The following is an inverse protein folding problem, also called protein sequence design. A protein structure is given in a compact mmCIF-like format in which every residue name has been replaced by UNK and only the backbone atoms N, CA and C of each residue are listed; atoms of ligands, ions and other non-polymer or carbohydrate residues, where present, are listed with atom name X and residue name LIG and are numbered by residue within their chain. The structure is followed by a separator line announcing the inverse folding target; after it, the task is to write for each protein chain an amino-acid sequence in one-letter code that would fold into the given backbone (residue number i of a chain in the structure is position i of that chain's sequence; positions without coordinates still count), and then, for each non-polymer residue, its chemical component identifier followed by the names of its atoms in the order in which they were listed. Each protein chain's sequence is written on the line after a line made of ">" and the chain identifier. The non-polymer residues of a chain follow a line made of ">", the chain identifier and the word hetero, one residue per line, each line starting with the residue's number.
data_IF_036808903918
#
_entry.id   IF_036808903918
#
_cell.length_a   1.000
_cell.length_b   1.000
_cell.length_c   1.000
_cell.angle_alpha   90.00
_cell.angle_beta   90.00
_cell.angle_gamma   90.00
#
_symmetry.space_group_name_H-M   'P 1'
#
loop_
_entity.id
_entity.type
_entity.pdbx_description
1 polymer ?
#
# COMPACT_ATOMS: atom_id res chain seq x y z
N UNK A 1 5.51 -24.57 10.95
CA UNK A 1 5.49 -24.07 9.79
C UNK A 1 6.71 -23.40 9.11
N UNK A 2 7.33 -23.45 8.23
CA UNK A 2 8.37 -22.75 7.46
C UNK A 2 8.50 -21.34 7.42
N UNK A 3 9.42 -20.33 8.38
CA UNK A 3 8.95 -18.93 8.30
C UNK A 3 9.72 -18.62 6.70
N UNK A 4 8.52 -17.77 6.87
CA UNK A 4 9.10 -17.22 4.86
C UNK A 4 10.02 -15.80 5.71
N UNK A 5 10.78 -15.76 4.11
CA UNK A 5 11.33 -15.04 3.79
C UNK A 5 10.81 -13.32 3.36
N UNK A 6 10.75 -12.49 3.67
CA UNK A 6 10.44 -10.86 3.74
C UNK A 6 11.36 -10.16 3.14
N UNK A 7 11.13 -9.81 1.76
CA UNK A 7 12.34 -8.34 1.36
C UNK A 7 11.14 -7.26 0.97
N UNK A 8 12.18 -6.17 1.49
CA UNK A 8 11.54 -4.74 1.51
C UNK A 8 11.73 -4.01 0.06
N UNK A 9 10.89 -3.35 -1.27
CA UNK A 9 11.38 -2.84 -1.70
C UNK A 9 10.97 -1.33 -1.38
N UNK A 10 12.15 -0.76 -1.35
CA UNK A 10 12.23 0.68 -1.08
C UNK A 10 12.42 0.94 0.71
N UNK A 11 12.71 1.98 1.14
CA UNK A 11 13.55 2.29 1.88
C UNK A 11 12.81 3.59 3.19
N UNK A 12 11.48 3.71 2.45
CA UNK A 12 10.56 4.84 2.92
C UNK A 12 10.16 5.28 4.08
N UNK A 13 9.46 6.09 4.57
CA UNK A 13 8.48 6.00 5.92
C UNK A 13 7.84 4.78 6.14
N UNK A 14 7.25 4.70 5.51
CA UNK A 14 6.58 3.36 5.92
C UNK A 14 7.03 2.17 6.01
N UNK A 15 8.07 1.46 5.16
CA UNK A 15 9.47 0.74 5.14
C UNK A 15 10.13 0.80 6.53
N UNK A 16 10.36 1.58 7.22
CA UNK A 16 10.43 1.51 8.27
C UNK A 16 9.69 1.22 9.82
N UNK A 17 8.30 1.64 9.23
CA UNK A 17 7.09 1.10 10.17
C UNK A 17 7.19 -0.25 10.05
N UNK A 18 6.99 -1.11 9.17
CA UNK A 18 7.02 -2.80 8.82
C UNK A 18 8.81 -3.27 9.71
N UNK A 19 9.74 -3.05 8.90
CA UNK A 19 10.84 -2.99 10.05
C UNK A 19 10.70 -3.30 11.48
N UNK A 20 10.47 -1.95 12.00
CA UNK A 20 10.09 -2.16 13.57
C UNK A 20 8.92 -2.67 13.89
N UNK A 21 8.09 -2.92 13.46
CA UNK A 21 6.89 -3.84 13.70
C UNK A 21 7.62 -5.05 13.50
N UNK A 22 8.54 -5.41 13.01
CA UNK A 22 9.24 -6.71 12.91
C UNK A 22 9.76 -7.15 13.95
N UNK A 23 10.61 -6.17 14.02
CA UNK A 23 11.95 -5.68 15.17
C UNK A 23 11.13 -6.21 16.81
N UNK A 24 10.31 -6.11 16.96
CA UNK A 24 9.05 -5.81 18.13
C UNK A 24 8.98 -7.30 18.41
N UNK A 25 8.82 -8.25 17.47
CA UNK A 25 8.27 -9.71 17.31
C UNK A 25 9.20 -10.61 17.24
N UNK A 26 10.44 -10.08 17.62
CA UNK A 26 11.65 -10.85 17.10
C UNK A 26 12.38 -11.00 16.33
N UNK A 27 11.31 -10.46 14.96
CA UNK A 27 11.53 -10.76 13.69
C UNK A 27 12.51 -9.64 12.72
N UNK A 28 13.01 -10.42 11.88
CA UNK A 28 14.13 -9.28 10.60
C UNK A 28 13.62 -9.63 9.65
N UNK A 29 13.77 -8.85 8.62
CA UNK A 29 13.67 -8.94 7.12
C UNK A 29 14.53 -9.78 6.60
N UNK A 30 14.47 -10.31 5.46
CA UNK A 30 15.91 -11.07 5.29
C UNK A 30 16.82 -10.35 3.82
N UNK A 31 15.92 -9.02 3.49
CA UNK A 31 16.55 -8.71 2.12
C UNK A 31 15.97 -7.15 2.18
N UNK A 32 16.91 -6.30 1.86
CA UNK A 32 16.40 -5.09 1.48
C UNK A 32 17.05 -4.66 -0.43
N UNK A 33 15.87 -3.89 -0.99
CA UNK A 33 16.29 -3.31 -2.44
C UNK A 33 16.09 -1.92 -2.74
N UNK A 34 16.64 -1.06 -3.12
CA UNK A 34 16.16 0.10 -3.19
C UNK A 34 16.92 0.81 -4.63
N UNK A 35 16.36 1.97 -5.07
CA UNK A 35 16.74 2.33 -6.22
C UNK A 35 18.13 3.25 -6.16
N UNK A 36 18.35 3.79 -4.60
CA UNK A 36 19.28 4.83 -4.64
C UNK A 36 20.24 3.10 -3.49
N UNK A 37 21.28 2.94 -3.79
CA UNK A 37 22.16 1.58 -2.83
C UNK A 37 22.07 1.91 -1.65
N UNK A 38 22.89 3.17 -1.29
CA UNK A 38 23.42 3.92 -0.74
C UNK A 38 22.23 3.57 0.59
N UNK A 39 20.76 3.97 0.57
CA UNK A 39 19.90 4.46 1.42
C UNK A 39 19.61 2.54 1.86
N UNK A 40 19.40 1.78 0.73
CA UNK A 40 19.30 0.43 1.51
C UNK A 40 20.68 -0.25 2.47
N UNK A 41 21.55 0.10 2.20
CA UNK A 41 22.42 -0.13 2.82
C UNK A 41 22.41 0.44 4.19
N UNK A 42 22.23 1.70 4.55
CA UNK A 42 21.96 2.47 5.59
C UNK A 42 20.77 1.43 6.46
N UNK A 43 19.61 1.27 5.67
CA UNK A 43 18.62 0.89 5.82
C UNK A 43 18.97 -0.61 6.62
N UNK A 44 19.29 -1.28 5.89
CA UNK A 44 20.10 -2.58 6.50
C UNK A 44 20.89 -2.48 7.81
N UNK A 45 21.79 -1.53 7.94
CA UNK A 45 22.70 -2.00 9.50
C UNK A 45 21.88 -1.38 10.46
N UNK A 46 20.79 -0.44 10.15
CA UNK A 46 19.67 -0.01 11.48
C UNK A 46 19.10 -1.22 11.79
N UNK A 47 18.58 -2.03 10.64
CA UNK A 47 17.48 -3.02 11.06
C UNK A 47 18.34 -4.55 11.30
N UNK A 48 19.57 -4.58 10.77
CA UNK A 48 20.53 -6.02 10.96
C UNK A 48 19.80 -6.74 9.85
N UNK A 49 19.59 -6.28 8.72
CA UNK A 49 19.54 -6.81 7.53
C UNK A 49 20.68 -7.62 6.82
N UNK A 50 20.71 -8.38 6.73
CA UNK A 50 21.84 -9.23 5.96
C UNK A 50 21.92 -9.08 4.78
N UNK A 51 21.11 -8.87 3.76
CA UNK A 51 20.88 -8.90 2.43
C UNK A 51 21.00 -7.89 1.48
N UNK A 52 21.43 -6.79 1.03
CA UNK A 52 21.40 -6.01 0.23
C UNK A 52 21.69 -6.41 -1.41
N UNK A 53 20.76 -5.68 -2.14
CA UNK A 53 21.12 -5.98 -3.60
C UNK A 53 21.56 -4.89 -4.14
N UNK A 54 22.34 -4.52 -4.73
CA UNK A 54 23.04 -4.24 -5.80
C UNK A 54 22.27 -2.91 -6.89
N UNK A 55 21.61 -4.40 -7.64
CA UNK A 55 20.56 -4.29 -8.57
C UNK A 55 19.42 -4.15 -7.97
N UNK A 56 18.44 -3.03 -7.99
CA UNK A 56 16.59 -3.09 -7.28
C UNK A 56 16.42 -4.43 -8.03
N UNK A 57 16.20 -5.08 -9.27
CA UNK A 57 16.03 -6.20 -10.36
C UNK A 57 16.08 -7.54 -9.48
N UNK A 58 17.41 -7.61 -8.62
CA UNK A 58 17.83 -8.54 -8.26
C UNK A 58 16.73 -9.61 -7.58
N UNK A 59 16.17 -8.74 -6.39
CA UNK A 59 15.05 -8.85 -5.85
C UNK A 59 14.35 -9.89 -5.69
N UNK A 60 13.21 -10.08 -6.92
CA UNK A 60 12.72 -10.59 -8.09
C UNK A 60 13.05 -11.74 -8.39
N UNK A 61 14.42 -12.51 -8.61
CA UNK A 61 14.83 -13.40 -9.01
C UNK A 61 15.51 -14.21 -7.82
N UNK A 62 15.63 -13.79 -6.44
CA UNK A 62 16.26 -14.80 -5.41
C UNK A 62 15.26 -15.76 -4.96
N UNK A 63 15.82 -16.49 -5.24
CA UNK A 63 15.14 -18.05 -4.98
C UNK A 63 14.95 -17.93 -3.15
N UNK A 64 15.86 -17.36 -2.57
CA UNK A 64 15.67 -17.10 -1.01
C UNK A 64 14.64 -16.40 -0.26
N UNK A 65 13.98 -15.70 -1.52
CA UNK A 65 12.98 -14.55 -0.97
C UNK A 65 11.63 -15.43 -1.33
N UNK A 66 10.74 -15.05 -0.41
CA UNK A 66 9.22 -15.59 -0.27
C UNK A 66 8.45 -14.86 -0.81
N UNK A 67 8.65 -13.35 0.22
CA UNK A 67 7.29 -12.57 -0.12
C UNK A 67 8.16 -11.36 -0.42
N UNK A 68 7.90 -10.29 -1.38
CA UNK A 68 8.61 -9.00 -1.06
C UNK A 68 7.23 -8.01 -0.46
N UNK A 69 7.61 -6.98 0.03
CA UNK A 69 6.68 -5.60 0.68
C UNK A 69 7.08 -4.44 -0.22
N UNK A 70 6.25 -4.31 -1.56
CA UNK A 70 6.52 -3.38 -1.62
C UNK A 70 6.45 -1.72 -1.17
N UNK A 71 6.88 -0.82 -0.90
CA UNK A 71 6.76 0.31 -0.35
C UNK A 71 7.34 1.67 -1.22
N UNK A 72 7.05 1.40 -2.65
CA UNK A 72 7.78 2.49 -3.27
C UNK A 72 6.38 3.58 -3.64
N UNK A 73 7.14 4.53 -4.67
CA UNK A 73 6.06 5.55 -4.81
C UNK A 73 4.53 4.62 -5.55
N UNK A 74 3.41 5.50 -6.29
CA UNK A 74 2.40 4.85 -6.23
C UNK A 74 2.33 4.56 -7.72
N UNK A 75 3.61 5.47 -8.47
CA UNK A 75 3.38 5.22 -10.04
C UNK A 75 4.30 4.25 -10.27
N UNK A 76 5.10 3.49 -9.27
CA UNK A 76 6.03 2.60 -10.38
C UNK A 76 5.53 0.87 -9.47
N UNK A 77 4.19 1.07 -8.50
CA UNK A 77 4.00 -0.42 -7.81
C UNK A 77 3.14 -1.48 -9.30
N UNK A 78 2.76 -1.07 -10.48
CA UNK A 78 2.75 -2.00 -11.21
C UNK A 78 3.88 -2.66 -11.96
N UNK A 79 4.89 -1.67 -11.72
CA UNK A 79 6.40 -2.32 -12.73
C UNK A 79 6.44 -3.48 -11.74
N UNK A 80 7.02 -3.36 -10.08
CA UNK A 80 7.54 -4.00 -9.36
C UNK A 80 6.39 -5.50 -9.16
N UNK A 81 5.10 -5.10 -9.60
CA UNK A 81 4.08 -6.43 -9.39
C UNK A 81 3.90 -7.19 -10.14
N UNK A 82 4.34 -6.73 -11.43
CA UNK A 82 4.57 -7.34 -12.71
C UNK A 82 6.00 -8.65 -12.90
N UNK A 83 7.15 -7.65 -12.24
CA UNK A 83 8.21 -8.75 -12.38
C UNK A 83 8.05 -9.28 -10.73
N UNK A 84 7.64 -9.43 -9.75
CA UNK A 84 7.19 -10.14 -8.03
C UNK A 84 6.12 -11.24 -8.40
N UNK A 85 4.86 -11.22 -9.09
CA UNK A 85 3.99 -11.90 -9.61
C UNK A 85 4.73 -13.10 -10.64
N UNK A 86 5.18 -12.56 -12.06
CA UNK A 86 5.77 -13.20 -12.35
C UNK A 86 6.67 -14.11 -12.12
N UNK A 87 7.66 -13.79 -10.69
CA UNK A 87 8.66 -14.90 -10.85
C UNK A 87 8.20 -15.65 -9.22
N UNK A 88 6.87 -15.64 -9.21
CA UNK A 88 6.41 -16.87 -8.09
C UNK A 88 6.47 -16.04 -6.84
N UNK A 89 6.73 -14.52 -6.51
CA UNK A 89 6.93 -14.04 -5.58
C UNK A 89 5.74 -13.84 -4.92
N UNK A 90 5.01 -13.88 -3.51
CA UNK A 90 4.16 -13.78 -3.10
C UNK A 90 4.01 -11.85 -3.09
N UNK A 91 2.91 -11.13 -2.87
CA UNK A 91 3.70 -9.62 -2.49
C UNK A 91 2.08 -8.79 -1.95
N UNK A 92 2.76 -7.70 -0.43
CA UNK A 92 2.22 -7.20 0.08
C UNK A 92 2.61 -5.95 -0.55
N UNK A 93 1.87 -5.11 -0.93
CA UNK A 93 2.37 -3.68 -1.82
C UNK A 93 1.00 -2.63 -1.27
N UNK A 94 2.14 -1.74 -0.87
CA UNK A 94 1.65 -0.08 -0.09
C UNK A 94 0.15 0.36 -1.21
N UNK A 95 -0.82 0.97 -0.66
CA UNK A 95 -1.72 1.59 -0.72
C UNK A 95 -1.00 2.78 -1.85
N UNK A 96 -1.62 2.81 -2.76
CA UNK A 96 -2.98 2.54 -3.44
C UNK A 96 -2.13 1.20 -4.39
N UNK A 97 -2.69 0.46 -4.44
CA UNK A 97 -1.39 -0.87 -4.87
C UNK A 97 -1.45 -0.84 -6.36
N UNK A 98 -2.26 0.06 -7.46
CA UNK A 98 -2.84 0.34 -8.51
C UNK A 98 -3.17 1.70 -8.71
N UNK A 99 -2.63 2.23 -10.08
CA UNK A 99 -3.52 3.80 -10.28
C UNK A 99 -4.84 3.77 -11.54
N UNK A 100 -5.19 2.38 -11.60
CA UNK A 100 -6.71 1.79 -12.13
C UNK A 100 -6.67 0.84 -12.49
N UNK A 101 -8.18 0.38 -12.85
CA UNK A 101 -8.48 -1.05 -12.38
C UNK A 101 -7.78 -2.17 -13.28
N UNK A 102 -7.20 -1.48 -14.88
CA UNK A 102 -6.86 -2.19 -15.73
C UNK A 102 -5.35 -2.92 -15.34
N UNK A 103 -4.79 -2.11 -14.82
CA UNK A 103 -3.17 -2.17 -13.69
C UNK A 103 -3.96 -3.30 -12.53
N UNK A 104 -4.50 -3.63 -11.98
CA UNK A 104 -5.52 -4.02 -10.53
C UNK A 104 -5.58 -5.35 -11.42
N UNK A 105 -6.44 -5.49 -12.53
CA UNK A 105 -6.85 -6.94 -13.14
C UNK A 105 -5.77 -8.12 -13.88
N UNK A 106 -4.73 -6.82 -14.58
CA UNK A 106 -3.49 -7.67 -14.45
C UNK A 106 -2.70 -8.24 -13.58
N UNK A 107 -2.45 -7.76 -12.69
CA UNK A 107 -1.48 -7.91 -10.99
C UNK A 107 -2.28 -9.39 -10.93
N UNK A 108 -3.73 -8.94 -10.35
CA UNK A 108 -4.57 -10.48 -9.53
C UNK A 108 -4.49 -11.53 -10.73
N UNK A 109 -4.46 -11.60 -11.99
CA UNK A 109 -4.64 -12.41 -13.15
C UNK A 109 -3.18 -12.89 -12.88
N UNK A 110 -1.56 -12.34 -13.01
CA UNK A 110 -0.50 -12.82 -12.46
C UNK A 110 0.18 -13.58 -11.73
N UNK A 111 -1.49 -12.91 -10.31
CA UNK A 111 -0.72 -14.00 -9.25
C UNK A 111 -1.59 -15.17 -8.81
N UNK A 112 -2.61 -15.36 -9.82
CA UNK A 112 -3.39 -16.43 -9.77
C UNK A 112 -2.67 -17.28 -11.10
N UNK A 113 -2.63 -16.90 -11.77
CA UNK A 113 -1.54 -17.59 -12.87
C UNK A 113 -0.27 -18.33 -12.27
N UNK A 114 0.21 -17.50 -11.22
CA UNK A 114 1.83 -17.82 -10.74
C UNK A 114 1.35 -18.70 -9.05
N UNK A 115 0.01 -18.64 -8.75
CA UNK A 115 -0.46 -19.32 -7.25
C UNK A 115 0.42 -18.25 -5.97
N UNK A 116 0.15 -17.36 -6.37
CA UNK A 116 0.80 -16.61 -5.38
C UNK A 116 -0.15 -15.54 -4.66
N UNK A 117 0.04 -15.13 -3.47
CA UNK A 117 -0.75 -14.45 -2.61
C UNK A 117 -0.37 -12.40 -3.08
N UNK A 118 -1.03 -12.01 -3.16
CA UNK A 118 -1.39 -10.35 -3.73
C UNK A 118 -2.24 -9.59 -2.64
N UNK A 119 -1.71 -8.78 -2.07
CA UNK A 119 -2.20 -8.11 -0.89
C UNK A 119 -2.27 -6.51 -0.74
N UNK A 120 -2.89 -5.88 -0.66
CA UNK A 120 -2.95 -4.58 -0.28
C UNK A 120 -2.77 -4.29 1.27
N UNK A 121 -1.72 -3.32 1.52
CA UNK A 121 -1.38 -2.90 2.67
C UNK A 121 -2.66 -2.02 3.13
N UNK A 122 -3.17 -2.60 3.31
CA UNK A 122 -4.41 -1.14 3.90
C UNK A 122 -4.93 -1.21 4.99
N UNK A 123 -4.22 -0.58 6.22
CA UNK A 123 -3.79 -0.87 7.62
C UNK A 123 -5.44 -1.12 8.42
N UNK A 124 -6.55 -0.12 8.09
CA UNK A 124 -7.46 0.06 8.20
C UNK A 124 -8.50 -1.16 8.76
N UNK A 125 -8.12 -2.38 7.62
CA UNK A 125 -8.68 -3.44 8.25
C UNK A 125 -8.14 -4.10 9.19
N UNK A 126 -7.21 -4.01 9.79
CA UNK A 126 -6.85 -4.69 10.54
C UNK A 126 -6.60 -4.10 12.16
N UNK A 127 -7.52 -3.09 12.23
CA UNK A 127 -7.29 -1.94 13.29
C UNK A 127 -8.42 -2.73 14.23
N UNK A 128 -8.61 -2.70 15.32
CA UNK A 128 -9.20 -3.30 16.66
C UNK A 128 -10.32 -2.04 16.50
N UNK A 129 -10.41 -1.04 16.61
CA UNK A 129 -11.75 0.01 16.21
C UNK A 129 -12.42 -0.62 15.28
N UNK A 130 -11.85 -0.17 13.80
CA UNK A 130 -12.80 -0.78 12.77
C UNK A 130 -13.74 -2.00 13.06
N UNK A 131 -12.62 -2.94 13.36
CA UNK A 131 -13.34 -4.18 13.46
C UNK A 131 -14.57 -4.05 14.50
N UNK A 132 -14.49 -3.57 15.74
CA UNK A 132 -15.67 -3.31 16.64
C UNK A 132 -16.39 -2.63 16.51
N UNK A 133 -16.35 -1.44 15.36
CA UNK A 133 -17.19 -0.46 15.07
C UNK A 133 -18.32 -1.72 13.62
N UNK A 134 -17.38 -2.33 12.59
CA UNK A 134 -18.46 -3.07 11.94
C UNK A 134 -19.01 -4.13 13.24
N UNK A 135 -18.47 -5.04 14.08
CA UNK A 135 -19.20 -5.56 14.84
C UNK A 135 -20.51 -4.65 15.46
N UNK A 136 -20.83 -3.52 16.02
CA UNK A 136 -21.37 -2.98 16.47
C UNK A 136 -22.67 -2.34 15.76
N UNK A 137 -22.41 -2.40 14.07
CA UNK A 137 -23.16 -1.86 12.76
C UNK A 137 -24.02 -3.19 12.56
N UNK A 138 -23.17 -4.65 12.50
CA UNK A 138 -23.56 -5.71 11.89
C UNK A 138 -24.68 -6.26 13.15
N UNK A 139 -24.11 -5.99 14.44
CA UNK A 139 -25.45 -6.22 15.47
C UNK A 139 -26.73 -5.69 15.58
N UNK A 140 -26.62 -4.25 14.82
CA UNK A 140 -28.24 -3.28 14.37
C UNK A 140 -28.22 -2.91 15.41
N UNK A 141 -27.91 -2.76 16.42
CA UNK A 141 -27.38 -1.56 17.79
C UNK A 141 -27.71 -0.20 17.09
N UNK A 142 -27.47 0.20 15.89
CA UNK A 142 -27.46 1.44 15.69
C UNK A 142 -28.59 1.81 14.49
N UNK A 143 -28.99 0.85 14.34
CA UNK A 143 -30.72 0.81 13.29
C UNK A 143 -29.69 0.98 11.74
N UNK A 144 -30.69 1.02 11.21
CA UNK A 144 -30.28 1.49 9.44
C UNK A 144 -29.08 2.56 9.04
N UNK A 145 -28.06 1.88 8.32
CA UNK A 145 -27.14 2.79 8.38
C UNK A 145 -27.45 3.95 7.16
N UNK A 146 -28.11 5.01 7.00
CA UNK A 146 -28.23 5.70 5.89
C UNK A 146 -27.28 6.98 5.71
N UNK A 147 -26.12 7.22 6.73
CA UNK A 147 -25.29 8.50 6.16
C UNK A 147 -23.63 7.45 6.50
N UNK A 148 -22.85 7.53 6.38
CA UNK A 148 -21.24 8.09 6.34
C UNK A 148 -20.58 9.10 6.38
N UNK A 149 -20.50 9.97 6.97
CA UNK A 149 -19.39 11.23 6.44
C UNK A 149 -17.96 11.13 7.13
N UNK A 150 -16.64 10.74 6.56
CA UNK A 150 -15.74 10.75 6.91
C UNK A 150 -14.72 11.73 6.02
N UNK A 151 -13.99 12.49 6.96
CA UNK A 151 -13.01 13.88 6.99
C UNK A 151 -11.90 13.40 7.29
N UNK A 152 -10.88 13.20 6.54
CA UNK A 152 -9.70 12.61 6.86
C UNK A 152 -8.61 13.60 5.81
N UNK A 153 -8.09 14.46 6.89
CA UNK A 153 -6.60 15.45 6.19
C UNK A 153 -5.51 15.44 6.75
N UNK A 154 -4.67 15.32 6.15
CA UNK A 154 -3.22 15.85 6.51
C UNK A 154 -2.49 17.25 6.12
N UNK A 155 -2.20 17.79 6.74
CA UNK A 155 -1.21 19.30 6.53
C UNK A 155 0.29 18.72 5.95
N UNK A 156 0.17 19.28 4.73
CA UNK A 156 1.64 19.20 3.77
C UNK A 156 2.17 20.67 3.12
N UNK A 157 3.21 20.67 3.49
CA UNK A 157 4.20 22.33 2.67
C UNK A 157 4.37 21.66 1.41
N UNK A 158 3.17 23.05 0.28
CA UNK A 158 3.54 23.12 -1.20
C UNK A 158 4.15 23.08 -1.52
N UNK A 159 4.73 22.11 -2.37
CA UNK A 159 5.78 22.08 -3.16
C UNK A 159 5.66 20.83 -4.25
N UNK A 160 5.61 21.54 -5.57
CA UNK A 160 5.07 20.70 -6.56
C UNK A 160 5.92 19.72 -6.98
N UNK A 161 7.53 19.74 -6.37
CA UNK A 161 8.51 18.86 -6.52
C UNK A 161 8.11 17.31 -5.72
N UNK A 162 7.09 17.69 -4.76
CA UNK A 162 7.45 16.66 -4.20
C UNK A 162 6.29 15.46 -4.57
N UNK A 163 6.11 14.26 -4.30
CA UNK A 163 5.32 13.47 -4.86
C UNK A 163 3.81 13.72 -4.13
N UNK A 164 3.50 14.41 -3.71
CA UNK A 164 2.06 14.37 -2.88
C UNK A 164 1.27 15.39 -3.66
N UNK A 165 2.23 16.15 -4.46
CA UNK A 165 1.70 17.34 -5.44
C UNK A 165 1.51 17.04 -7.10
N UNK A 166 2.80 15.98 -7.00
CA UNK A 166 3.02 16.24 -8.74
C UNK A 166 1.80 15.01 -9.16
N UNK A 167 1.14 15.53 -10.15
CA UNK A 167 0.47 14.53 -11.08
C UNK A 167 1.10 13.05 -11.77
N UNK A 168 2.47 13.82 -12.15
CA UNK A 168 3.96 12.10 -12.51
C UNK A 168 3.64 11.40 -11.75
N UNK A 169 3.67 11.62 -10.22
CA UNK A 169 4.15 11.02 -9.58
C UNK A 169 2.89 10.26 -8.79
N UNK A 170 1.53 10.35 -9.48
CA UNK A 170 0.06 9.87 -9.35
C UNK A 170 0.04 10.00 -7.30
N UNK A 171 0.24 11.80 -7.53
CA UNK A 171 0.30 12.46 -6.47
C UNK A 171 -1.46 12.96 -6.13
N UNK A 172 -2.20 13.68 -4.87
CA UNK A 172 -3.34 13.69 -4.77
C UNK A 172 -3.72 13.32 -4.12
N UNK A 173 -4.95 13.79 -3.35
CA UNK A 173 -5.46 13.59 -1.89
C UNK A 173 -6.28 12.25 -1.82
N UNK A 174 -6.53 11.82 -3.53
CA UNK A 174 -7.87 10.55 -3.17
C UNK A 174 -6.88 9.61 -3.22
N UNK A 175 -5.45 9.51 -3.97
CA UNK A 175 -4.60 8.12 -3.83
C UNK A 175 -3.93 7.98 -2.76
N UNK A 176 -3.39 9.40 -2.16
CA UNK A 176 -2.64 9.08 -0.51
C UNK A 176 -3.91 8.48 0.57
N UNK A 177 -4.65 9.27 0.76
CA UNK A 177 -5.62 9.60 1.60
C UNK A 177 -6.79 8.95 1.63
N UNK A 178 -7.39 9.34 0.56
CA UNK A 178 -8.91 9.44 0.01
C UNK A 178 -9.36 7.70 -0.07
N UNK A 179 -8.27 7.03 -0.62
CA UNK A 179 -8.63 5.71 -0.90
C UNK A 179 -8.98 4.94 1.00
N UNK A 180 -8.53 5.52 2.02
CA UNK A 180 -8.71 4.90 3.64
C UNK A 180 -10.43 5.20 3.56
N UNK A 181 -10.69 6.54 3.35
CA UNK A 181 -12.41 6.94 3.96
C UNK A 181 -13.36 5.86 2.73
N UNK A 182 -12.75 6.03 1.00
CA UNK A 182 -13.28 5.06 0.19
C UNK A 182 -13.42 3.19 0.71
N UNK A 183 -12.58 3.49 1.31
CA UNK A 183 -12.28 1.05 1.72
C UNK A 183 -13.37 1.57 2.76
N UNK A 184 -13.46 2.52 3.84
CA UNK A 184 -13.97 2.59 5.36
C UNK A 184 -15.55 2.35 4.82
N UNK A 185 -16.26 3.35 3.88
CA UNK A 185 -16.93 3.47 3.48
C UNK A 185 -17.64 2.12 2.72
N UNK A 186 -17.06 1.77 1.74
CA UNK A 186 -17.06 0.28 1.40
C UNK A 186 -17.17 -0.95 2.27
N UNK A 187 -16.15 -0.40 2.98
CA UNK A 187 -16.83 -1.59 4.44
C UNK A 187 -17.94 -1.94 4.97
N UNK A 188 -18.21 -0.85 5.48
CA UNK A 188 -19.29 -0.84 6.43
C UNK A 188 -20.61 -0.78 5.68
N UNK A 189 -20.83 -0.71 4.20
CA UNK A 189 -21.79 -0.31 3.77
C UNK A 189 -22.25 -1.46 2.78
N UNK A 190 -21.38 -2.12 2.71
CA UNK A 190 -21.34 -3.62 2.13
C UNK A 190 -21.16 -3.51 0.50
N UNK A 191 -22.01 -2.25 -0.33
CA UNK A 191 -22.38 -2.07 -1.55
C UNK A 191 -21.52 -1.23 -2.53
N UNK A 192 -21.46 -1.80 -3.63
CA UNK A 192 -20.76 -0.52 -4.45
C UNK A 192 -21.47 0.87 -4.37
N UNK A 193 -20.97 2.19 -4.16
CA UNK A 193 -21.69 3.38 -4.03
C UNK A 193 -22.00 4.06 -5.59
N UNK A 194 -22.62 4.55 -5.94
CA UNK A 194 -23.46 4.92 -7.41
C UNK A 194 -22.93 6.45 -7.16
N UNK A 195 -21.84 6.92 -7.77
CA UNK A 195 -21.46 8.70 -7.51
C UNK A 195 -22.74 9.49 -8.15
N UNK A 196 -22.75 10.32 -7.22
CA UNK A 196 -23.87 11.27 -7.68
C UNK A 196 -23.73 12.44 -8.10
N UNK A 197 -22.11 13.05 -7.75
CA UNK A 197 -22.41 14.19 -8.22
C UNK A 197 -20.59 14.57 -7.91
N UNK A 198 -20.18 15.05 -8.91
CA UNK A 198 -19.06 15.19 -9.16
C UNK A 198 -18.80 16.75 -9.40
N UNK A 199 -19.10 17.64 -9.41
CA UNK A 199 -19.34 19.51 -9.79
C UNK A 199 -18.69 19.86 -8.25
N UNK A 200 -19.33 19.53 -7.38
CA UNK A 200 -18.74 19.70 -5.44
C UNK A 200 -17.44 19.28 -5.67
N UNK A 201 -17.02 18.73 -5.76
CA UNK A 201 -15.43 18.19 -6.09
C UNK A 201 -14.56 19.39 -6.42
N UNK A 202 -15.09 19.89 -7.66
CA UNK A 202 -14.28 21.01 -8.57
C UNK A 202 -14.10 22.44 -7.75
N UNK A 203 -15.37 22.51 -6.98
CA UNK A 203 -15.58 23.96 -6.30
C UNK A 203 -14.66 24.09 -5.04
N UNK A 204 -14.02 23.00 -4.18
CA UNK A 204 -13.50 23.05 -2.97
C UNK A 204 -12.13 22.32 -3.06
N UNK A 205 -12.17 21.43 -3.92
CA UNK A 205 -10.45 21.18 -3.88
C UNK A 205 -9.76 21.70 -4.57
N UNK A 206 -8.24 21.59 -4.06
CA UNK A 206 -7.10 22.31 -4.00
C UNK A 206 -6.50 21.17 -4.52
N UNK A 207 -6.87 19.75 -5.07
CA UNK A 207 -6.76 18.45 -6.00
C UNK A 207 -7.52 19.02 -7.59
N UNK A 208 -7.65 20.16 -7.90
CA UNK A 208 -8.33 20.67 -9.34
C UNK A 208 -7.12 20.59 -10.37
N UNK A 209 -6.15 20.80 -9.26
CA UNK A 209 -4.66 21.03 -10.23
C UNK A 209 -4.39 19.91 -10.33
N UNK A 210 -4.97 18.68 -9.99
CA UNK A 210 -4.72 16.83 -10.32
C UNK A 210 -4.43 17.10 -11.61
#
# INVERSE_FOLDING_TARGET
>A
MKQLNWATLGCGVIANELAHALSKEGRTLYSVANRTHEKAVAFAQKYGISKVYDNIDDVFYDPDVDIIYISTPHNTHINYLRKALSNGKHVLCEKSITLNIAELDEAVSLAKENNVILAEAMTIYHMPVYKKLNEIIASGQLGRLNLIQVNFGSYKDYNMTNRFFSRKLAGGALLDIGVYSLSLIRWFFKETPTPVSYTHLRAHETSLHL
#
